data_IF_954560431513
#
_entry.id   IF_954560431513
#
_cell.length_a   1.000
_cell.length_b   1.000
_cell.length_c   1.000
_cell.angle_alpha   90.00
_cell.angle_beta   90.00
_cell.angle_gamma   90.00
#
_symmetry.space_group_name_H-M   'P 1'
#
loop_
_entity.id
_entity.type
_entity.pdbx_description
1 polymer ?
#
# COMPACT_ATOMS: atom_id res chain seq x y z
N UNK A 1 1.67 -13.02 49.81
CA UNK A 1 3.28 -11.71 49.39
C UNK A 1 2.53 -11.59 47.95
N UNK A 2 2.08 -10.37 47.34
CA UNK A 2 1.46 -9.56 46.03
C UNK A 2 2.72 -9.43 45.85
N UNK A 3 3.58 -10.25 44.64
CA UNK A 3 4.76 -10.26 43.61
C UNK A 3 5.18 -8.76 43.23
N UNK A 4 6.12 -8.18 43.32
CA UNK A 4 6.61 -6.87 43.06
C UNK A 4 6.32 -6.22 41.40
N UNK A 5 6.48 -7.96 41.10
CA UNK A 5 6.06 -7.84 39.50
C UNK A 5 4.47 -7.24 39.20
N UNK A 6 3.29 -7.76 40.07
CA UNK A 6 2.25 -7.81 39.91
C UNK A 6 1.69 -6.64 39.84
N UNK A 7 2.57 -5.87 41.28
CA UNK A 7 2.12 -4.18 41.34
C UNK A 7 2.58 -3.27 39.91
N UNK A 8 3.92 -3.70 39.76
CA UNK A 8 4.42 -3.19 38.47
C UNK A 8 3.19 -3.18 37.39
N UNK A 9 3.25 -4.64 37.25
CA UNK A 9 1.83 -4.47 35.60
C UNK A 9 0.77 -4.00 36.14
N UNK A 10 -0.06 -4.25 37.57
CA UNK A 10 -1.08 -3.24 37.48
C UNK A 10 -1.10 -1.54 37.43
N UNK A 11 0.11 -1.04 37.78
CA UNK A 11 0.44 0.59 37.64
C UNK A 11 0.62 0.75 36.06
N UNK A 12 1.04 -0.02 35.13
CA UNK A 12 0.96 -0.41 33.67
C UNK A 12 0.14 -0.43 33.25
N UNK A 13 -0.83 -1.77 33.36
CA UNK A 13 -2.16 -1.70 33.28
C UNK A 13 -3.21 -0.26 32.91
N UNK A 14 -2.79 0.39 34.71
CA UNK A 14 -3.79 1.60 34.71
C UNK A 14 -2.99 3.02 33.70
N UNK A 15 -1.55 2.65 33.66
CA UNK A 15 -0.93 3.66 32.76
C UNK A 15 -1.47 3.54 31.07
N UNK A 16 -1.71 2.41 30.71
CA UNK A 16 -1.91 2.01 29.57
C UNK A 16 -3.53 2.90 29.48
N UNK A 17 -4.38 2.13 29.87
CA UNK A 17 -5.52 2.44 30.02
C UNK A 17 -6.09 4.07 30.22
N UNK A 18 -5.46 5.25 30.63
CA UNK A 18 -5.69 6.24 31.19
C UNK A 18 -4.84 6.98 30.10
N UNK A 19 -3.49 6.33 30.05
CA UNK A 19 -2.81 7.52 29.26
C UNK A 19 -2.59 7.39 27.86
N UNK A 20 -3.04 5.96 26.94
CA UNK A 20 -3.65 6.16 25.59
C UNK A 20 -4.72 5.68 25.43
N UNK A 21 -5.17 6.75 24.30
CA UNK A 21 -6.76 6.81 23.74
C UNK A 21 -6.40 5.25 22.17
N UNK A 22 -6.45 4.38 23.00
CA UNK A 22 -7.21 3.44 22.35
C UNK A 22 -7.81 2.36 21.94
N UNK A 23 -8.40 1.98 20.98
CA UNK A 23 -9.50 0.72 20.79
C UNK A 23 -9.70 0.29 22.12
N UNK A 24 -10.52 -0.39 22.62
CA UNK A 24 -11.29 -1.18 23.89
C UNK A 24 -10.31 -2.38 23.44
N UNK A 25 -10.51 -3.15 22.52
CA UNK A 25 -10.32 -4.60 22.22
C UNK A 25 -8.13 -4.58 22.13
N UNK A 26 -7.79 -3.36 21.71
CA UNK A 26 -5.96 -3.49 21.73
C UNK A 26 -5.83 -3.38 23.30
N UNK A 27 -6.91 -2.57 24.16
CA UNK A 27 -6.34 -2.28 25.34
C UNK A 27 -6.35 -3.66 26.01
N UNK A 28 -7.76 -4.46 25.98
CA UNK A 28 -7.65 -5.82 26.43
C UNK A 28 -7.07 -6.59 26.20
N UNK A 29 -6.47 -6.80 25.02
CA UNK A 29 -5.24 -7.64 24.27
C UNK A 29 -3.98 -7.35 24.77
N UNK A 30 -4.12 -6.16 24.88
CA UNK A 30 -2.95 -5.51 26.10
C UNK A 30 -2.62 -6.01 27.68
N UNK A 31 -3.82 -5.74 28.29
CA UNK A 31 -4.09 -5.92 29.69
C UNK A 31 -3.43 -7.77 29.43
N UNK A 32 -4.35 -8.53 29.00
CA UNK A 32 -4.19 -9.76 29.02
C UNK A 32 -2.77 -10.40 28.98
N UNK A 33 -1.64 -9.88 27.83
CA UNK A 33 -0.43 -10.07 27.39
C UNK A 33 0.53 -9.65 28.82
N UNK A 34 0.00 -8.24 29.47
CA UNK A 34 0.29 -7.76 30.97
C UNK A 34 0.27 -9.19 32.06
N UNK A 35 -0.59 -9.26 32.04
CA UNK A 35 -0.98 -10.13 33.25
C UNK A 35 -0.76 -11.94 32.88
N UNK A 36 -1.16 -12.49 31.74
CA UNK A 36 -0.92 -13.93 31.97
C UNK A 36 0.57 -13.80 31.04
N UNK A 37 1.54 -13.24 30.89
CA UNK A 37 3.01 -13.40 30.66
C UNK A 37 3.59 -11.82 31.11
N UNK A 38 3.41 -11.65 32.47
CA UNK A 38 4.34 -10.60 33.43
C UNK A 38 5.92 -11.39 32.95
N UNK A 39 6.85 -9.86 33.07
CA UNK A 39 8.12 -9.51 32.06
C UNK A 39 8.11 -9.72 30.82
N UNK A 40 7.79 -10.84 30.02
CA UNK A 40 7.99 -11.09 28.98
C UNK A 40 6.90 -10.22 27.82
N UNK A 41 5.69 -10.38 28.50
CA UNK A 41 4.39 -8.93 27.79
C UNK A 41 4.99 -7.87 27.93
N UNK A 42 5.65 -7.62 29.09
CA UNK A 42 5.85 -6.28 29.16
C UNK A 42 6.89 -5.67 27.90
N UNK A 43 8.39 -6.79 27.77
CA UNK A 43 8.98 -6.87 26.42
C UNK A 43 8.04 -6.58 25.39
N UNK A 44 7.12 -7.25 25.05
CA UNK A 44 6.75 -7.19 23.73
C UNK A 44 5.99 -5.97 24.14
N UNK A 45 5.24 -5.40 24.74
CA UNK A 45 4.70 -4.40 24.86
C UNK A 45 5.61 -3.18 25.06
N UNK A 46 6.70 -3.07 25.16
CA UNK A 46 7.96 -2.16 24.51
C UNK A 46 8.49 -2.12 23.41
N UNK A 47 8.22 -3.02 23.07
CA UNK A 47 8.32 -3.57 21.34
C UNK A 47 7.21 -3.33 20.32
N UNK A 48 6.19 -3.34 20.85
CA UNK A 48 5.04 -3.76 19.48
C UNK A 48 3.63 -2.83 20.13
N UNK A 49 3.81 -2.74 21.42
CA UNK A 49 2.70 -1.91 22.26
C UNK A 49 2.74 -0.38 22.43
N UNK A 50 4.16 0.39 22.51
CA UNK A 50 3.95 1.66 22.54
C UNK A 50 3.78 2.33 21.16
N UNK A 51 2.90 3.00 21.22
CA UNK A 51 2.53 4.68 20.28
C UNK A 51 3.98 5.51 20.17
N UNK A 52 4.72 5.40 19.45
CA UNK A 52 5.28 6.53 19.86
C UNK A 52 4.85 8.07 19.33
N UNK A 53 5.04 9.02 20.37
CA UNK A 53 4.61 10.36 19.75
C UNK A 53 4.98 11.12 18.30
N UNK A 54 4.24 10.93 17.92
CA UNK A 54 4.49 12.21 16.30
C UNK A 54 5.24 12.50 15.96
N UNK A 55 5.22 13.77 16.57
CA UNK A 55 6.33 14.55 16.58
C UNK A 55 7.63 14.42 16.56
N UNK A 56 7.99 13.63 17.38
CA UNK A 56 9.16 12.89 17.31
C UNK A 56 9.78 11.68 16.49
N UNK A 57 8.42 11.66 15.78
CA UNK A 57 8.86 9.99 14.67
C UNK A 57 8.76 10.59 13.33
N UNK A 58 7.82 12.19 12.12
CA UNK A 58 7.76 12.77 11.23
C UNK A 58 8.02 13.98 11.23
N UNK A 59 9.40 13.88 9.92
CA UNK A 59 9.82 15.59 10.16
C UNK A 59 9.28 16.11 9.09
N UNK A 60 7.68 16.39 8.72
CA UNK A 60 6.58 16.75 7.69
C UNK A 60 5.82 17.37 8.55
N UNK A 61 6.00 17.55 9.61
CA UNK A 61 4.56 18.86 10.30
C UNK A 61 5.46 20.06 9.66
N UNK A 62 4.46 20.47 9.05
CA UNK A 62 4.41 21.79 8.55
C UNK A 62 5.41 21.84 7.39
N UNK A 63 5.40 20.81 6.77
CA UNK A 63 5.74 20.63 5.49
C UNK A 63 5.08 20.95 4.27
N UNK A 64 4.88 21.59 3.31
CA UNK A 64 3.44 22.12 1.89
C UNK A 64 3.65 20.52 0.88
N UNK A 65 3.02 20.38 0.92
CA UNK A 65 3.04 19.12 -0.76
C UNK A 65 3.58 19.57 -1.90
N UNK A 66 4.77 20.18 -1.74
CA UNK A 66 5.79 20.38 -2.79
C UNK A 66 5.69 20.20 -3.64
N UNK A 67 5.35 20.97 -4.96
CA UNK A 67 4.64 21.07 -6.42
C UNK A 67 3.49 21.37 -6.86
N UNK A 68 2.67 20.78 -5.89
CA UNK A 68 0.69 20.88 -6.36
C UNK A 68 0.28 21.55 -5.54
N UNK A 69 0.94 21.94 -4.49
CA UNK A 69 0.26 23.24 -3.53
C UNK A 69 -1.08 24.26 -4.17
N UNK A 70 -0.64 25.05 -5.21
CA UNK A 70 -1.74 25.64 -6.11
C UNK A 70 -2.58 24.74 -6.65
N UNK A 71 -2.25 23.74 -7.18
CA UNK A 71 -3.30 22.53 -8.13
C UNK A 71 -4.73 22.53 -7.14
N UNK A 72 -3.72 22.20 -5.46
CA UNK A 72 -4.81 21.59 -4.39
C UNK A 72 -5.60 22.96 -4.19
N UNK A 73 -4.99 23.97 -3.89
CA UNK A 73 -5.54 25.05 -3.55
C UNK A 73 -6.75 26.07 -4.79
N UNK A 74 -6.25 25.86 -6.31
CA UNK A 74 -7.58 25.83 -7.27
C UNK A 74 -8.57 24.62 -7.30
N UNK A 75 -7.93 22.89 -6.99
CA UNK A 75 -9.42 22.79 -6.90
C UNK A 75 -10.24 22.54 -5.89
N UNK A 76 -9.95 22.94 -4.79
CA UNK A 76 -10.51 23.39 -3.17
C UNK A 76 -11.16 24.30 -3.85
N UNK A 77 -10.91 25.49 -4.18
CA UNK A 77 -11.53 26.83 -4.74
C UNK A 77 -12.92 26.65 -5.65
N UNK A 78 -12.59 25.79 -6.56
CA UNK A 78 -13.44 25.20 -7.77
C UNK A 78 -14.59 24.27 -7.36
N UNK A 79 -14.62 23.32 -6.03
CA UNK A 79 -15.56 22.93 -5.65
C UNK A 79 -16.47 23.91 -4.48
N UNK A 80 -15.64 24.47 -3.51
CA UNK A 80 -16.57 25.52 -3.09
C UNK A 80 -17.40 26.55 -3.37
N UNK A 81 -16.97 26.85 -4.70
CA UNK A 81 -17.81 27.90 -5.53
C UNK A 81 -18.34 27.11 -6.93
N UNK A 82 -18.27 25.75 -7.26
CA UNK A 82 -19.34 24.93 -7.77
C UNK A 82 -18.76 24.62 -9.09
N UNK A 83 -17.84 25.67 -9.45
CA UNK A 83 -17.03 25.62 -10.56
C UNK A 83 -15.99 24.19 -10.89
N UNK A 84 -16.10 23.59 -10.10
CA UNK A 84 -15.03 22.30 -10.56
C UNK A 84 -15.44 22.12 -11.98
N UNK A 85 -14.65 21.78 -12.96
CA UNK A 85 -15.12 20.81 -14.41
C UNK A 85 -14.33 19.67 -13.96
N UNK A 86 -15.20 18.48 -14.72
CA UNK A 86 -14.91 17.46 -15.42
C UNK A 86 -15.01 17.68 -16.62
N UNK A 87 -13.64 16.92 -17.06
CA UNK A 87 -13.25 16.95 -18.19
C UNK A 87 -14.36 15.66 -19.09
N UNK A 88 -14.57 14.46 -17.70
CA UNK A 88 -14.93 13.49 -18.66
C UNK A 88 -16.29 13.23 -17.68
N UNK A 89 -17.25 12.62 -18.55
CA UNK A 89 -18.55 12.40 -17.58
C UNK A 89 -18.42 11.12 -16.65
N UNK A 90 -17.46 10.34 -16.54
CA UNK A 90 -17.25 9.00 -15.67
C UNK A 90 -16.48 9.60 -14.39
N UNK A 91 -16.01 10.55 -13.99
CA UNK A 91 -14.98 10.84 -12.97
C UNK A 91 -16.29 11.69 -12.35
N UNK A 92 -17.24 12.30 -12.86
CA UNK A 92 -18.15 13.25 -12.23
C UNK A 92 -19.14 12.67 -11.74
N UNK A 93 -19.48 11.26 -12.13
CA UNK A 93 -20.12 10.06 -11.00
C UNK A 93 -19.52 9.86 -9.56
N UNK A 94 -18.20 10.07 -9.72
CA UNK A 94 -17.49 10.01 -8.37
C UNK A 94 -17.09 11.59 -7.57
N UNK A 95 -18.02 12.30 -8.14
CA UNK A 95 -17.90 14.06 -7.57
C UNK A 95 -17.18 13.74 -5.82
N UNK A 96 -18.06 12.52 -5.37
CA UNK A 96 -18.26 12.76 -3.61
C UNK A 96 -16.99 12.23 -3.30
N UNK A 97 -17.09 11.29 -3.89
CA UNK A 97 -15.20 10.86 -3.54
C UNK A 97 -14.08 11.12 -4.08
N UNK A 98 -14.19 12.12 -4.81
CA UNK A 98 -13.32 12.73 -5.09
C UNK A 98 -12.87 13.98 -4.07
N UNK A 99 -14.18 14.85 -3.98
CA UNK A 99 -13.78 15.70 -3.12
C UNK A 99 -13.10 15.32 -1.73
N UNK A 100 -14.24 13.93 -1.19
CA UNK A 100 -13.86 13.26 -0.22
C UNK A 100 -12.01 13.28 -0.15
N UNK A 101 -11.17 13.13 -1.19
CA UNK A 101 -9.85 12.61 -0.93
C UNK A 101 -9.30 14.01 -1.42
N UNK A 102 -9.35 14.75 -1.75
CA UNK A 102 -9.14 16.71 -2.17
C UNK A 102 -8.79 16.75 -0.19
N UNK A 103 -10.27 16.90 0.45
CA UNK A 103 -10.07 17.03 2.00
C UNK A 103 -9.36 16.05 3.03
N UNK A 104 -9.54 14.81 2.69
CA UNK A 104 -8.97 14.00 3.39
C UNK A 104 -7.24 13.63 3.67
N UNK A 105 -7.13 14.39 2.41
CA UNK A 105 -5.10 13.76 1.64
C UNK A 105 -4.72 14.76 0.84
N UNK A 106 -5.52 16.13 0.36
CA UNK A 106 -5.00 16.87 -0.75
C UNK A 106 -4.84 15.71 -1.68
N UNK A 107 -5.47 14.88 -2.43
CA UNK A 107 -5.15 14.29 -3.43
C UNK A 107 -6.10 14.90 -4.70
N UNK A 108 -5.07 15.32 -5.48
CA UNK A 108 -5.78 16.15 -6.36
C UNK A 108 -6.38 15.54 -7.65
N UNK A 109 -7.24 15.69 -8.53
CA UNK A 109 -7.78 15.03 -9.49
C UNK A 109 -6.83 15.29 -11.05
N UNK A 110 -6.24 14.48 -11.21
CA UNK A 110 -5.93 14.99 -12.84
C UNK A 110 -6.31 14.39 -13.46
N UNK A 111 -6.76 14.77 -15.00
CA UNK A 111 -7.75 14.08 -16.04
C UNK A 111 -6.91 14.08 -17.26
N UNK A 112 -5.66 14.00 -17.33
CA UNK A 112 -5.24 14.25 -18.47
C UNK A 112 -3.83 13.11 -19.09
N UNK A 113 -4.47 11.37 -18.04
CA UNK A 113 -3.21 10.84 -17.94
C UNK A 113 -3.31 9.37 -18.98
N UNK A 114 -2.34 8.84 -19.48
CA UNK A 114 -1.98 7.80 -20.13
C UNK A 114 -2.01 6.85 -19.06
N UNK A 115 -2.79 5.11 -18.52
CA UNK A 115 -1.78 4.47 -18.01
C UNK A 115 -2.03 3.21 -18.45
N UNK A 116 -1.15 2.80 -18.65
CA UNK A 116 -0.13 1.02 -18.93
C UNK A 116 -0.69 -0.16 -17.72
N UNK A 117 -1.42 -1.18 -17.55
CA UNK A 117 -1.14 -1.96 -16.89
C UNK A 117 -0.78 -3.16 -17.00
N UNK A 118 0.31 -3.60 -16.36
CA UNK A 118 0.77 -4.80 -16.43
C UNK A 118 0.54 -5.71 -14.83
N UNK A 119 -0.36 -7.06 -15.80
CA UNK A 119 -0.02 -7.98 -15.03
C UNK A 119 1.05 -8.78 -14.76
N UNK A 120 1.72 -9.13 -15.25
CA UNK A 120 3.21 -10.00 -15.47
C UNK A 120 4.10 -8.94 -14.90
N UNK A 121 5.25 -9.74 -14.22
CA UNK A 121 6.65 -9.06 -13.63
C UNK A 121 7.68 -8.98 -14.77
N UNK A 122 7.56 -9.48 -15.80
CA UNK A 122 8.53 -9.66 -16.75
C UNK A 122 8.08 -8.49 -17.46
N UNK A 123 6.85 -8.32 -18.22
CA UNK A 123 6.30 -7.15 -19.12
C UNK A 123 6.29 -5.72 -18.06
N UNK A 124 6.24 -6.18 -16.80
CA UNK A 124 6.40 -4.60 -16.27
C UNK A 124 7.88 -4.51 -16.06
N UNK A 125 8.83 -5.09 -15.47
CA UNK A 125 10.33 -4.82 -15.02
C UNK A 125 11.23 -4.78 -17.02
N UNK A 126 10.52 -5.17 -17.95
CA UNK A 126 11.53 -4.75 -19.32
C UNK A 126 10.48 -3.33 -19.84
N UNK A 127 9.37 -3.25 -19.13
CA UNK A 127 8.94 -1.12 -19.58
C UNK A 127 10.00 -0.30 -18.73
N UNK A 128 9.75 -0.85 -17.25
CA UNK A 128 10.73 0.25 -16.43
C UNK A 128 12.09 0.02 -17.41
N UNK A 129 12.67 -1.09 -17.70
CA UNK A 129 14.62 -1.07 -17.44
C UNK A 129 14.44 0.03 -19.14
N UNK A 130 13.46 -0.07 -19.59
CA UNK A 130 13.32 0.72 -21.00
C UNK A 130 13.09 2.14 -20.61
N UNK A 131 12.27 2.26 -19.33
CA UNK A 131 11.80 3.75 -19.15
C UNK A 131 13.34 4.46 -18.73
N UNK A 132 13.67 3.58 -17.74
CA UNK A 132 15.31 3.80 -17.36
C UNK A 132 16.35 4.15 -18.03
N UNK A 133 16.54 3.08 -19.10
CA UNK A 133 17.67 3.42 -20.01
C UNK A 133 17.55 4.99 -20.87
N UNK A 134 16.05 5.78 -21.38
CA UNK A 134 15.96 6.65 -21.73
C UNK A 134 15.87 7.84 -20.98
N UNK A 135 15.57 7.94 -19.50
CA UNK A 135 15.91 8.99 -18.63
C UNK A 135 16.96 9.87 -18.83
N UNK A 136 16.72 10.87 -18.85
CA UNK A 136 17.39 12.39 -19.19
C UNK A 136 18.06 13.17 -18.08
N UNK A 137 17.25 13.60 -16.81
CA UNK A 137 17.12 14.32 -16.03
C UNK A 137 17.14 13.86 -14.61
N UNK A 138 16.51 12.64 -13.81
CA UNK A 138 16.29 12.27 -12.91
C UNK A 138 15.65 11.14 -12.49
N UNK A 139 15.89 10.59 -12.14
CA UNK A 139 15.69 8.62 -11.43
C UNK A 139 15.27 8.97 -10.05
N UNK A 140 13.82 8.68 -9.89
CA UNK A 140 13.02 8.72 -8.03
C UNK A 140 12.82 7.08 -7.81
N UNK A 141 13.54 6.34 -7.25
CA UNK A 141 13.30 4.81 -7.02
C UNK A 141 12.55 4.90 -5.56
N UNK A 142 11.56 4.16 -5.24
CA UNK A 142 11.45 3.73 -3.96
C UNK A 142 10.62 2.49 -3.98
N UNK A 143 11.15 1.32 -3.04
CA UNK A 143 10.61 0.19 -2.84
C UNK A 143 10.83 -0.44 -1.39
N UNK A 144 9.84 -1.21 -1.45
CA UNK A 144 9.75 -2.16 0.29
C UNK A 144 10.97 -2.92 0.29
N UNK A 145 10.82 -4.15 -0.68
CA UNK A 145 11.56 -4.88 -0.93
C UNK A 145 12.65 -4.51 -2.50
N UNK A 146 13.93 -4.40 -2.17
CA UNK A 146 14.64 -3.88 -3.26
C UNK A 146 16.00 -4.47 -2.62
N UNK A 147 16.11 -5.87 -3.53
CA UNK A 147 17.14 -7.05 -3.80
C UNK A 147 18.15 -6.81 -4.73
N UNK A 148 19.15 -7.02 -4.77
CA UNK A 148 20.55 -7.28 -5.41
C UNK A 148 21.00 -8.41 -6.19
N UNK A 149 19.94 -9.16 -6.53
CA UNK A 149 19.74 -10.45 -7.39
C UNK A 149 19.88 -10.32 -8.88
N UNK A 150 19.46 -10.50 -9.80
CA UNK A 150 19.38 -10.66 -11.37
C UNK A 150 18.85 -9.79 -11.58
N UNK A 151 17.63 -9.41 -11.44
CA UNK A 151 16.55 -8.26 -11.55
C UNK A 151 17.09 -6.99 -11.18
N UNK A 152 17.53 -6.80 -10.04
CA UNK A 152 18.45 -5.98 -8.96
C UNK A 152 19.70 -5.18 -9.28
N UNK A 153 20.47 -6.54 -9.96
CA UNK A 153 21.48 -5.90 -10.67
C UNK A 153 21.29 -5.14 -12.13
N UNK A 154 20.70 -5.83 -12.66
CA UNK A 154 20.17 -5.05 -13.85
C UNK A 154 19.52 -3.84 -13.84
N UNK A 155 18.75 -3.35 -12.69
CA UNK A 155 18.33 -1.95 -12.42
C UNK A 155 19.52 -1.48 -12.15
N UNK A 156 20.61 -1.88 -11.06
CA UNK A 156 21.35 -0.80 -10.34
C UNK A 156 22.42 -0.36 -11.65
N UNK A 157 22.82 -1.62 -12.62
CA UNK A 157 24.15 -1.62 -13.65
C UNK A 157 23.12 -0.28 -14.36
N UNK A 158 22.19 0.56 -14.75
CA UNK A 158 21.04 1.25 -15.58
C UNK A 158 21.49 2.38 -14.77
N UNK A 159 21.20 2.28 -13.51
CA UNK A 159 21.44 3.48 -13.10
C UNK A 159 22.79 4.29 -12.58
N UNK A 160 23.47 3.10 -12.44
CA UNK A 160 25.26 3.42 -12.90
C UNK A 160 25.30 3.79 -14.01
N UNK A 161 25.01 3.83 -15.02
CA UNK A 161 25.03 4.17 -16.89
C UNK A 161 24.58 5.89 -16.09
N UNK A 162 23.58 5.48 -16.01
CA UNK A 162 22.65 6.88 -15.96
C UNK A 162 23.50 8.24 -15.34
N UNK A 163 24.04 7.96 -13.90
CA UNK A 163 24.48 8.66 -13.15
C UNK A 163 25.94 8.62 -13.49
N UNK A 164 26.63 8.29 -14.48
CA UNK A 164 27.11 8.27 -15.12
C UNK A 164 27.70 9.34 -16.60
N UNK A 165 26.22 9.44 -16.81
CA UNK A 165 25.55 10.37 -17.84
C UNK A 165 24.97 11.59 -17.13
N UNK A 166 25.19 12.04 -16.14
CA UNK A 166 25.08 13.02 -15.19
C UNK A 166 23.30 13.55 -14.83
N UNK A 167 22.53 12.02 -14.99
CA UNK A 167 21.12 12.11 -14.48
C UNK A 167 20.97 11.69 -13.08
N UNK A 168 20.26 12.65 -12.03
CA UNK A 168 19.81 12.45 -10.94
C UNK A 168 19.29 10.80 -10.49
N UNK A 169 20.24 10.58 -10.21
CA UNK A 169 19.12 9.34 -9.48
C UNK A 169 18.98 9.05 -7.78
N UNK A 170 18.01 8.91 -7.39
CA UNK A 170 18.26 8.99 -5.71
C UNK A 170 17.70 7.19 -5.39
N UNK A 171 18.03 6.61 -4.09
CA UNK A 171 17.26 5.57 -4.24
C UNK A 171 16.82 4.95 -3.48
N UNK A 172 15.29 4.97 -2.87
CA UNK A 172 14.93 4.98 -1.08
C UNK A 172 14.51 3.39 -1.22
N UNK A 173 14.94 3.18 -0.26
CA UNK A 173 14.22 0.82 -0.05
C UNK A 173 13.75 1.19 1.76
N UNK A 174 13.22 0.63 2.16
CA UNK A 174 12.71 0.04 3.57
C UNK A 174 13.84 -0.77 4.08
N UNK A 175 14.20 -0.41 5.68
CA UNK A 175 15.43 -0.80 5.68
C UNK A 175 15.30 -2.49 6.37
N UNK A 176 13.86 -2.78 6.85
CA UNK A 176 13.21 -4.30 7.13
C UNK A 176 13.06 -4.98 6.05
N UNK A 177 12.35 -4.29 4.84
CA UNK A 177 11.93 -5.36 3.46
C UNK A 177 12.77 -5.79 3.35
N UNK A 178 13.79 -4.47 2.89
CA UNK A 178 15.75 -5.05 2.16
C UNK A 178 16.64 -5.00 3.30
N UNK A 179 16.36 -5.94 4.78
CA UNK A 179 17.18 -6.15 5.37
C UNK A 179 18.31 -6.66 5.04
N UNK A 180 18.84 -7.11 4.01
CA UNK A 180 19.97 -7.28 3.12
C UNK A 180 21.15 -6.19 2.73
N UNK A 181 20.21 -5.41 2.20
CA UNK A 181 21.20 -4.23 1.88
C UNK A 181 21.21 -3.10 2.81
N UNK A 182 22.16 -2.84 2.66
CA UNK A 182 23.04 -1.67 3.36
C UNK A 182 23.95 -0.65 2.15
N UNK A 183 23.68 0.91 2.74
CA UNK A 183 24.32 1.96 1.91
C UNK A 183 25.42 1.24 1.34
N UNK A 184 26.80 0.72 1.69
CA UNK A 184 27.87 0.59 1.14
C UNK A 184 27.50 0.11 0.12
N UNK A 185 26.55 -1.01 -0.34
CA UNK A 185 26.10 -1.88 -1.45
C UNK A 185 25.85 -1.14 -2.88
N UNK A 186 26.07 0.51 -2.29
CA UNK A 186 25.42 1.39 -3.48
C UNK A 186 26.85 2.24 -3.25
N UNK A 187 27.84 1.90 -3.24
CA UNK A 187 28.87 2.49 -2.98
C UNK A 187 29.75 3.37 -4.29
N UNK A 188 29.53 2.82 -5.48
CA UNK A 188 29.87 3.20 -7.07
C UNK A 188 28.57 4.52 -7.09
N UNK A 189 27.27 3.94 -6.74
CA UNK A 189 26.61 4.88 -7.37
C UNK A 189 26.81 6.40 -6.50
N UNK A 190 26.78 6.50 -5.20
CA UNK A 190 26.87 7.30 -4.06
C UNK A 190 28.31 8.20 -5.14
N UNK A 191 29.75 7.68 -5.08
CA UNK A 191 30.76 8.14 -5.72
C UNK A 191 30.23 8.85 -7.33
N UNK A 192 29.32 8.49 -8.12
CA UNK A 192 28.86 8.75 -9.30
C UNK A 192 28.01 10.18 -9.34
N UNK A 193 27.76 10.68 -7.35
CA UNK A 193 27.22 12.02 -7.22
C UNK A 193 25.34 11.00 -6.75
N UNK A 194 24.94 10.01 -7.45
CA UNK A 194 24.14 9.25 -6.74
C UNK A 194 23.53 9.31 -5.18
N UNK A 195 22.18 9.31 -4.89
CA UNK A 195 21.82 9.10 -3.09
C UNK A 195 21.40 8.45 -2.83
N UNK A 196 21.43 7.38 -1.53
CA UNK A 196 20.67 6.40 -1.30
C UNK A 196 20.78 6.55 0.49
N UNK A 197 19.37 6.29 0.57
CA UNK A 197 18.91 6.04 1.93
C UNK A 197 17.58 5.00 2.14
N UNK A 198 17.65 4.79 3.17
CA UNK A 198 16.80 3.72 4.07
C UNK A 198 15.85 4.36 5.25
N UNK A 199 14.69 3.74 4.33
CA UNK A 199 13.66 4.24 5.50
C UNK A 199 13.30 3.35 6.87
N UNK A 200 13.33 4.55 7.95
CA UNK A 200 13.02 4.17 9.28
C UNK A 200 14.70 2.56 9.24
N UNK A 201 15.52 3.13 9.49
CA UNK A 201 16.65 1.99 9.61
C UNK A 201 16.16 2.06 11.42
N UNK A 202 16.82 0.87 11.91
CA UNK A 202 16.91 -0.06 12.92
C UNK A 202 17.85 0.68 13.63
N UNK A 203 17.89 1.43 14.34
CA UNK A 203 19.24 2.32 15.23
C UNK A 203 19.40 1.24 16.64
N UNK A 204 18.71 0.78 16.46
CA UNK A 204 18.59 -0.30 17.86
C UNK A 204 18.32 -1.88 17.67
N UNK A 205 18.94 -3.08 17.57
CA UNK A 205 18.31 -4.13 17.19
C UNK A 205 17.37 -4.97 17.90
N UNK A 206 17.52 -4.64 19.43
CA UNK A 206 16.77 -5.19 20.56
C UNK A 206 15.55 -4.81 21.25
N UNK A 207 15.66 -3.24 20.90
CA UNK A 207 14.24 -1.91 21.31
C UNK A 207 13.99 -1.07 20.33
N UNK A 208 13.19 -1.56 19.02
CA UNK A 208 13.00 -0.54 17.74
C UNK A 208 11.51 -0.39 18.01
N UNK A 209 10.89 0.31 18.95
CA UNK A 209 9.50 0.84 18.13
C UNK A 209 9.02 1.60 16.99
N UNK A 210 10.57 1.54 16.18
CA UNK A 210 10.02 2.20 14.81
C UNK A 210 9.88 0.85 13.86
N UNK A 211 10.19 -0.34 14.25
CA UNK A 211 9.99 -1.74 13.71
C UNK A 211 8.39 -1.60 13.35
N UNK A 212 7.84 -1.50 13.57
CA UNK A 212 5.97 -0.93 13.03
C UNK A 212 5.74 -0.29 12.31
N UNK A 213 6.79 0.41 11.53
CA UNK A 213 6.40 1.70 10.39
C UNK A 213 6.88 1.20 9.31
N UNK A 214 6.56 0.76 8.29
CA UNK A 214 6.95 0.44 7.39
C UNK A 214 7.01 0.95 5.62
N UNK A 215 7.65 1.50 5.17
CA UNK A 215 7.50 2.07 4.09
C UNK A 215 7.05 0.69 3.07
N UNK A 216 5.58 0.90 2.71
CA UNK A 216 5.54 -0.33 2.00
C UNK A 216 4.94 0.33 0.67
N UNK A 217 5.46 1.32 0.07
CA UNK A 217 4.90 2.14 -1.32
C UNK A 217 6.19 1.73 -2.12
N UNK A 218 5.46 1.23 -3.77
CA UNK A 218 6.27 0.78 -4.37
C UNK A 218 6.12 1.98 -5.80
N UNK A 219 7.15 3.19 -5.73
CA UNK A 219 7.09 4.44 -6.47
C UNK A 219 8.75 4.24 -7.27
N UNK A 220 8.13 4.56 -8.63
CA UNK A 220 9.37 5.07 -9.43
C UNK A 220 9.19 6.29 -10.45
N UNK A 221 9.37 7.47 -10.52
CA UNK A 221 9.44 8.86 -11.31
C UNK A 221 11.17 8.99 -12.47
N UNK A 222 10.65 9.09 -13.31
CA UNK A 222 11.51 9.03 -14.39
C UNK A 222 11.00 10.55 -15.16
N UNK A 223 12.10 11.38 -14.62
CA UNK A 223 12.41 12.91 -15.22
C UNK A 223 10.76 13.56 -14.65
N UNK A 224 9.96 13.30 -13.96
CA UNK A 224 9.06 14.03 -13.53
C UNK A 224 7.96 13.50 -14.36
N UNK A 225 7.96 12.81 -15.68
CA UNK A 225 7.26 12.62 -16.55
C UNK A 225 6.46 11.37 -16.59
N UNK A 226 7.38 10.04 -15.79
CA UNK A 226 6.98 8.93 -16.42
C UNK A 226 6.81 7.95 -14.51
N UNK A 227 5.64 7.76 -14.58
CA UNK A 227 5.34 7.04 -12.87
C UNK A 227 5.17 5.37 -12.85
N UNK A 228 5.39 5.16 -11.86
CA UNK A 228 5.02 3.40 -11.51
C UNK A 228 4.30 3.55 -10.69
N UNK A 229 3.60 2.76 -10.24
CA UNK A 229 2.42 2.69 -8.78
C UNK A 229 2.09 1.07 -8.93
N UNK A 230 2.24 -0.36 -7.91
CA UNK A 230 1.45 -1.00 -7.70
C UNK A 230 2.44 -1.89 -6.75
N UNK A 231 1.98 -3.50 -6.50
CA UNK A 231 2.17 -4.40 -5.95
C UNK A 231 3.54 -5.13 -6.02
N UNK A 232 4.60 -4.68 -7.04
CA UNK A 232 5.65 -5.42 -7.52
C UNK A 232 6.61 -4.81 -7.01
N UNK A 233 7.63 -5.89 -6.10
CA UNK A 233 9.07 -5.25 -5.64
C UNK A 233 10.08 -5.65 -6.06
N UNK A 234 11.44 -5.15 -6.32
CA UNK A 234 12.54 -5.88 -6.98
C UNK A 234 13.04 -6.93 -5.99
N UNK A 235 12.91 -8.27 -7.46
CA UNK A 235 13.76 -9.50 -6.81
C UNK A 235 13.20 -10.31 -7.70
N UNK A 236 13.84 -11.47 -7.83
CA UNK A 236 13.90 -12.92 -8.71
C UNK A 236 12.60 -13.27 -8.73
N UNK A 237 11.81 -13.40 -7.65
CA UNK A 237 10.80 -13.93 -7.33
C UNK A 237 9.29 -13.31 -8.10
N UNK A 238 9.56 -11.48 -8.04
CA UNK A 238 8.64 -11.02 -8.70
C UNK A 238 8.62 -11.02 -10.45
N UNK A 239 9.67 -12.13 -10.74
CA UNK A 239 9.40 -12.43 -12.12
C UNK A 239 9.16 -13.84 -12.56
N UNK A 240 8.77 -14.59 -11.41
CA UNK A 240 8.61 -15.97 -11.26
C UNK A 240 9.69 -17.09 -11.18
N UNK A 241 10.88 -16.16 -11.01
CA UNK A 241 11.54 -17.55 -11.05
C UNK A 241 11.55 -18.39 -9.36
N UNK A 242 11.06 -17.81 -8.30
CA UNK A 242 10.84 -18.59 -7.12
C UNK A 242 10.25 -19.64 -7.26
N UNK A 243 10.87 -21.16 -6.77
CA UNK A 243 10.31 -22.15 -6.78
C UNK A 243 9.10 -22.45 -5.91
N UNK A 244 8.66 -21.94 -4.62
CA UNK A 244 7.63 -21.73 -3.31
C UNK A 244 6.41 -21.16 -4.50
N UNK A 245 7.12 -19.88 -4.86
CA UNK A 245 5.46 -18.82 -4.95
C UNK A 245 5.17 -19.45 -6.66
N UNK A 246 6.35 -19.98 -7.57
CA UNK A 246 6.07 -19.59 -8.85
C UNK A 246 5.93 -18.85 -8.97
N UNK A 247 4.79 -19.11 -10.42
CA UNK A 247 4.47 -17.29 -11.16
C UNK A 247 4.04 -16.32 -10.00
N UNK A 248 4.32 -14.75 -10.43
CA UNK A 248 3.69 -14.12 -9.15
C UNK A 248 2.80 -13.01 -10.14
N UNK A 249 1.73 -13.35 -9.50
CA UNK A 249 0.57 -12.42 -10.29
C UNK A 249 0.25 -11.30 -9.24
N UNK A 250 0.86 -10.16 -9.93
CA UNK A 250 0.31 -8.96 -9.35
C UNK A 250 0.08 -7.84 -10.22
N UNK A 251 -0.14 -6.50 -9.88
CA UNK A 251 -0.83 -5.62 -11.01
C UNK A 251 -0.21 -4.13 -10.76
N UNK A 252 0.60 -3.46 -11.58
CA UNK A 252 1.43 -2.10 -12.09
C UNK A 252 1.25 -1.35 -12.66
N UNK A 253 0.53 -0.13 -12.40
CA UNK A 253 0.20 0.75 -13.24
C UNK A 253 1.52 1.54 -14.20
N UNK A 254 2.24 1.94 -15.09
CA UNK A 254 2.74 2.92 -15.40
C UNK A 254 1.51 4.14 -15.79
N UNK A 255 2.09 5.35 -15.68
CA UNK A 255 1.66 6.56 -15.59
C UNK A 255 2.15 7.41 -16.57
N UNK A 256 1.99 7.92 -17.83
CA UNK A 256 2.28 9.32 -18.65
C UNK A 256 1.03 10.22 -18.21
N UNK A 257 1.29 11.66 -17.53
CA UNK A 257 0.22 12.57 -17.39
C UNK A 257 0.50 12.98 -15.85
N UNK A 258 -0.49 14.73 -15.98
CA UNK A 258 -0.13 15.15 -14.47
C UNK A 258 -0.33 14.24 -13.06
N UNK A 259 -0.89 13.06 -13.13
CA UNK A 259 -0.63 12.49 -11.95
C UNK A 259 0.80 12.04 -11.83
N UNK A 260 1.67 11.56 -12.52
CA UNK A 260 3.23 11.84 -11.94
C UNK A 260 3.68 12.84 -10.87
N UNK A 261 3.10 14.14 -11.15
CA UNK A 261 3.62 14.99 -10.05
C UNK A 261 3.51 14.68 -8.47
N UNK A 262 1.78 14.07 -8.25
CA UNK A 262 1.64 13.49 -7.12
C UNK A 262 2.47 12.71 -6.75
N UNK A 263 2.78 11.45 -7.19
CA UNK A 263 3.58 10.50 -7.42
C UNK A 263 5.26 11.13 -6.89
N UNK A 264 5.51 12.26 -7.69
CA UNK A 264 7.08 12.50 -7.31
C UNK A 264 6.76 13.40 -6.29
N UNK A 265 5.74 14.38 -5.90
CA UNK A 265 5.59 14.99 -4.47
C UNK A 265 5.89 14.02 -3.17
N UNK A 266 4.61 12.47 -3.83
CA UNK A 266 5.15 11.46 -2.38
C UNK A 266 6.49 11.02 -1.96
N UNK A 267 7.22 10.63 -3.34
CA UNK A 267 8.48 10.12 -3.05
C UNK A 267 9.33 11.14 -2.62
N UNK A 268 9.61 12.69 -2.71
CA UNK A 268 10.04 14.10 -1.97
C UNK A 268 9.95 13.62 -0.85
N UNK A 269 8.31 13.72 -0.52
CA UNK A 269 8.28 13.71 1.00
C UNK A 269 8.88 12.39 1.91
N UNK A 270 8.77 11.59 1.33
CA UNK A 270 9.46 10.14 1.63
C UNK A 270 10.59 9.98 1.83
N UNK A 271 11.77 10.88 0.79
CA UNK A 271 12.47 10.89 0.80
C UNK A 271 13.30 12.12 2.02
N UNK A 272 12.58 12.95 2.04
CA UNK A 272 13.24 14.34 3.02
C UNK A 272 12.35 13.62 4.61
N UNK A 273 12.18 12.61 4.57
CA UNK A 273 11.70 11.83 6.03
C UNK A 273 13.02 11.39 6.38
N UNK A 274 13.59 10.70 5.35
CA UNK A 274 15.05 9.43 5.30
C UNK A 274 15.98 10.09 5.39
N UNK A 275 16.24 11.00 4.82
CA UNK A 275 17.40 11.43 4.30
C UNK A 275 17.59 12.94 5.74
N UNK A 276 18.77 12.67 5.97
CA UNK A 276 19.03 14.02 7.35
C UNK A 276 19.50 15.08 6.48
N UNK A 277 20.49 15.00 5.27
CA UNK A 277 21.37 16.10 4.76
C UNK A 277 20.76 16.91 3.20
N UNK A 278 19.69 15.73 2.85
CA UNK A 278 19.79 15.43 0.94
C UNK A 278 18.76 15.63 0.85
N UNK A 279 17.64 16.84 1.54
CA UNK A 279 16.13 17.02 1.09
C UNK A 279 16.26 17.91 -0.02
N UNK A 280 15.32 17.06 -0.58
CA UNK A 280 14.72 17.93 -1.83
C UNK A 280 13.91 18.99 -1.51
N UNK A 281 14.34 20.18 -2.25
CA UNK A 281 13.24 21.30 -2.21
C UNK A 281 12.20 21.25 -3.15
N UNK A 282 11.50 22.26 -3.87
CA UNK A 282 10.80 22.60 -4.80
C UNK A 282 11.60 22.58 -5.87
N UNK A 283 11.57 22.05 -7.23
CA UNK A 283 12.34 22.79 -9.09
C UNK A 283 11.56 22.58 -9.84
N UNK A 284 11.37 23.21 -10.34
CA UNK A 284 10.53 23.65 -11.74
C UNK A 284 10.72 22.19 -12.64
N UNK A 285 12.36 21.55 -12.63
CA UNK A 285 12.54 20.44 -13.39
C UNK A 285 11.52 18.83 -12.50
N UNK A 286 11.37 18.99 -11.60
CA UNK A 286 10.59 18.10 -10.98
C UNK A 286 9.12 17.65 -11.56
N UNK A 287 8.26 18.86 -11.83
CA UNK A 287 7.93 19.71 -12.03
C UNK A 287 7.60 19.61 -13.68
N UNK A 288 7.68 19.05 -14.52
CA UNK A 288 8.12 19.52 -15.52
C UNK A 288 6.22 19.94 -16.72
N UNK A 289 5.84 20.52 -17.66
CA UNK A 289 4.96 20.72 -18.13
C UNK A 289 4.60 19.11 -18.93
N UNK A 290 3.77 18.64 -18.46
CA UNK A 290 3.76 17.29 -19.16
C UNK A 290 2.54 18.04 -20.12
N UNK A 291 2.57 17.34 -21.62
CA UNK A 291 1.32 17.49 -22.64
C UNK A 291 0.61 16.77 -22.41
N UNK A 292 -0.87 17.23 -22.74
CA UNK A 292 -2.09 15.96 -23.08
C UNK A 292 -1.76 14.41 -22.91
N UNK A 293 -1.51 13.73 -21.93
CA UNK A 293 -0.97 12.13 -23.08
C UNK A 293 -2.06 11.18 -23.05
N UNK A 294 -3.37 11.35 -22.74
CA UNK A 294 -4.69 10.32 -22.00
C UNK A 294 -5.48 11.07 -21.36
N UNK A 295 -6.74 10.88 -21.41
CA UNK A 295 -7.93 11.39 -20.54
C UNK A 295 -8.27 10.40 -19.01
N UNK A 296 -7.38 9.92 -18.92
CA UNK A 296 -8.05 8.63 -17.52
C UNK A 296 -7.75 9.89 -16.32
N UNK A 297 -8.89 10.16 -15.55
CA UNK A 297 -9.21 10.25 -14.28
C UNK A 297 -8.75 9.73 -13.42
N UNK A 298 -7.96 10.21 -12.02
CA UNK A 298 -6.75 9.76 -11.11
C UNK A 298 -6.31 10.80 -10.18
N UNK A 299 -6.60 9.96 -9.03
CA UNK A 299 -6.06 10.38 -7.78
C UNK A 299 -4.82 9.53 -7.37
N UNK A 300 -4.08 10.13 -6.95
CA UNK A 300 -3.02 9.68 -6.34
C UNK A 300 -3.26 10.10 -4.25
N UNK A 301 -3.74 8.88 -3.85
CA UNK A 301 -3.97 8.51 -2.49
C UNK A 301 -3.21 8.04 -1.60
N UNK A 302 -2.13 8.75 -1.01
CA UNK A 302 -1.56 7.81 -0.07
C UNK A 302 -1.90 7.89 1.70
N UNK A 303 -1.76 6.73 2.33
CA UNK A 303 -2.05 6.20 3.44
C UNK A 303 -0.69 6.34 4.45
N UNK A 304 -0.55 6.38 6.01
CA UNK A 304 0.70 6.61 6.36
C UNK A 304 -0.18 6.77 8.02
N UNK A 305 1.10 6.17 8.76
CA UNK A 305 0.44 6.45 10.29
C UNK A 305 0.86 7.91 11.08
N UNK A 306 1.28 8.84 10.34
CA UNK A 306 1.78 10.33 10.05
C UNK A 306 0.09 10.61 10.12
N UNK A 307 -1.13 10.06 9.45
CA UNK A 307 -2.17 11.07 9.13
C UNK A 307 -3.11 10.33 10.34
N UNK A 308 -3.88 10.91 10.93
CA UNK A 308 -5.27 11.29 11.81
C UNK A 308 -6.12 10.38 11.30
N UNK A 309 -6.51 10.43 9.98
CA UNK A 309 -7.44 9.57 9.02
C UNK A 309 -6.87 8.12 8.68
N UNK A 310 -7.72 7.04 8.12
CA UNK A 310 -7.33 6.04 7.17
C UNK A 310 -7.36 6.31 5.84
N UNK A 311 -6.72 7.02 5.07
CA UNK A 311 -7.82 7.77 3.87
C UNK A 311 -7.45 6.51 3.18
N UNK A 312 -6.79 5.35 2.50
CA UNK A 312 -7.08 4.88 1.84
C UNK A 312 -8.09 3.57 1.97
N UNK A 313 -8.29 3.35 3.38
CA UNK A 313 -9.35 3.09 3.86
C UNK A 313 -10.80 3.11 3.49
N UNK A 314 -10.99 4.45 4.14
CA UNK A 314 -12.14 5.50 3.89
C UNK A 314 -12.32 5.70 2.13
N UNK A 315 -11.32 5.81 1.35
CA UNK A 315 -11.36 5.77 0.12
C UNK A 315 -11.82 4.23 -0.58
N UNK A 316 -11.53 2.71 -0.37
CA UNK A 316 -11.73 1.79 -0.43
C UNK A 316 -13.59 1.88 -0.12
N UNK A 317 -13.96 2.02 1.10
CA UNK A 317 -15.33 1.81 1.97
C UNK A 317 -16.62 2.59 1.16
N UNK A 318 -15.78 3.93 0.55
CA UNK A 318 -17.00 5.20 -0.29
C UNK A 318 -16.78 4.10 -1.72
N UNK A 319 -15.30 4.02 -2.09
CA UNK A 319 -15.76 2.79 -3.10
C UNK A 319 -16.46 2.07 -3.47
N UNK A 320 -16.55 1.26 -2.43
CA UNK A 320 -17.40 -0.08 -2.44
C UNK A 320 -18.90 0.32 -2.00
N UNK A 321 -19.26 1.25 -2.17
CA UNK A 321 -20.39 1.75 -1.05
C UNK A 321 -21.21 2.81 -2.58
N UNK A 322 -20.60 2.91 -3.08
CA UNK A 322 -20.91 3.48 -4.30
C UNK A 322 -21.15 2.58 -5.73
N UNK A 323 -20.73 0.93 -5.44
CA UNK A 323 -21.23 0.02 -6.58
C UNK A 323 -22.58 -0.19 -7.04
N UNK A 324 -23.42 -0.53 -8.16
CA UNK A 324 -24.50 -0.90 -8.02
C UNK A 324 -24.59 -2.11 -8.77
N UNK A 325 -24.16 -2.71 -9.47
CA UNK A 325 -23.75 -4.21 -9.71
C UNK A 325 -22.44 -5.60 -9.28
N UNK A 326 -21.59 -4.84 -9.34
CA UNK A 326 -20.39 -5.74 -8.77
C UNK A 326 -19.58 -5.14 -7.94
N UNK A 327 -18.92 -5.78 -7.18
CA UNK A 327 -17.55 -5.42 -6.79
C UNK A 327 -15.93 -6.65 -7.08
N UNK A 328 -15.13 -6.17 -7.26
CA UNK A 328 -13.92 -7.63 -7.67
C UNK A 328 -13.02 -6.95 -6.51
N UNK A 329 -12.49 -7.75 -6.13
CA UNK A 329 -11.62 -7.32 -4.75
C UNK A 329 -10.23 -8.85 -4.94
N UNK A 330 -9.24 -7.88 -5.44
CA UNK A 330 -8.05 -9.01 -5.58
C UNK A 330 -6.63 -8.43 -4.29
N UNK A 331 -6.60 -9.67 -3.49
CA UNK A 331 -5.89 -9.38 -2.27
C UNK A 331 -5.06 -10.23 -1.91
N UNK A 332 -3.64 -10.27 -1.44
CA UNK A 332 -2.84 -11.70 -0.72
C UNK A 332 -3.85 -11.33 1.05
N UNK A 333 -3.71 -10.34 1.53
CA UNK A 333 -4.23 -10.21 2.73
C UNK A 333 -5.78 -9.90 2.95
N UNK A 334 -6.31 -10.73 3.64
CA UNK A 334 -7.71 -9.91 3.81
C UNK A 334 -8.45 -10.09 5.27
N UNK A 335 -7.64 -9.26 6.19
CA UNK A 335 -8.20 -9.00 7.24
C UNK A 335 -8.54 -7.96 8.08
N UNK A 336 -9.85 -7.69 7.27
CA UNK A 336 -10.44 -6.34 7.11
C UNK A 336 -10.59 -5.72 9.24
N UNK A 337 -10.93 -4.62 9.32
CA UNK A 337 -11.87 -3.93 10.56
C UNK A 337 -13.46 -4.28 10.18
N UNK A 338 -13.83 -4.18 11.58
CA UNK A 338 -15.13 -4.52 11.18
C UNK A 338 -16.29 -3.35 10.38
N UNK A 339 -15.61 -2.24 10.18
CA UNK A 339 -16.70 -1.03 8.92
C UNK A 339 -16.12 -2.10 7.51
N UNK A 340 -14.85 -2.36 7.61
CA UNK A 340 -14.72 -2.98 6.07
C UNK A 340 -16.01 -3.91 5.39
N UNK A 341 -15.36 -5.17 6.89
CA UNK A 341 -16.55 -6.18 6.93
C UNK A 341 -18.15 -5.90 6.80
N UNK A 342 -18.21 -5.23 7.55
CA UNK A 342 -19.96 -4.90 7.58
C UNK A 342 -20.07 -4.03 6.07
N UNK A 343 -19.59 -3.17 5.74
CA UNK A 343 -19.62 -2.50 4.25
C UNK A 343 -19.86 -3.71 3.01
N UNK A 344 -18.61 -4.71 3.25
CA UNK A 344 -19.33 -6.04 2.13
C UNK A 344 -20.38 -6.71 2.17
N UNK A 345 -20.80 -7.24 3.60
CA UNK A 345 -21.97 -8.15 4.11
C UNK A 345 -22.82 -7.19 3.53
N UNK A 346 -23.34 -5.77 3.93
CA UNK A 346 -24.40 -4.75 3.35
C UNK A 346 -24.43 -5.02 1.78
N UNK A 347 -23.37 -4.46 1.41
CA UNK A 347 -23.41 -4.95 -0.45
C UNK A 347 -24.24 -6.36 -0.76
N UNK A 348 -23.63 -7.32 -0.15
CA UNK A 348 -23.69 -9.12 -0.44
C UNK A 348 -25.16 -8.74 -0.07
N UNK A 349 -25.74 -8.28 1.06
CA UNK A 349 -27.11 -8.53 1.34
C UNK A 349 -28.45 -7.73 0.72
N UNK A 350 -27.45 -6.18 -0.41
CA UNK A 350 -28.31 -5.83 -1.14
C UNK A 350 -28.45 -6.47 -2.27
N UNK A 351 -27.69 -7.41 -2.59
CA UNK A 351 -27.35 -8.03 -4.06
C UNK A 351 -26.38 -7.80 -5.18
N UNK A 352 -25.47 -7.09 -4.58
CA UNK A 352 -23.98 -6.34 -4.96
C UNK A 352 -23.77 -7.98 -5.46
N UNK A 353 -23.10 -8.42 -6.79
CA UNK A 353 -22.00 -9.19 -6.68
C UNK A 353 -20.54 -8.84 -6.32
N UNK A 354 -20.18 -9.00 -4.78
CA UNK A 354 -19.36 -9.38 -4.26
C UNK A 354 -18.63 -10.22 -4.76
N UNK A 355 -17.18 -10.60 -5.55
CA UNK A 355 -16.19 -11.46 -5.70
C UNK A 355 -15.14 -11.40 -5.42
N UNK A 356 -14.13 -11.87 -4.24
CA UNK A 356 -12.83 -11.77 -3.68
C UNK A 356 -11.74 -12.94 -3.81
N UNK A 357 -10.98 -12.46 -4.84
CA UNK A 357 -10.17 -13.09 -4.67
C UNK A 357 -8.73 -13.41 -3.71
N UNK A 358 -8.14 -14.46 -3.05
CA UNK A 358 -6.95 -14.83 -2.40
C UNK A 358 -5.83 -15.52 -3.41
N UNK A 359 -4.65 -15.57 -2.47
CA UNK A 359 -4.09 -16.92 -2.67
C UNK A 359 -4.39 -17.59 -2.37
N UNK A 360 -3.31 -19.04 -2.63
CA UNK A 360 -3.85 -20.40 -2.09
C UNK A 360 -2.93 -21.17 -1.66
N UNK A 361 -1.63 -20.23 -0.92
CA UNK A 361 -0.66 -20.41 -0.36
C UNK A 361 0.00 -19.66 0.30
N UNK A 362 0.65 -20.09 1.71
CA UNK A 362 1.05 -18.49 2.72
C UNK A 362 2.32 -18.15 2.60
N UNK A 363 2.91 -16.67 2.59
CA UNK A 363 3.82 -16.17 2.53
C UNK A 363 4.01 -16.19 4.39
N UNK A 364 3.40 -15.71 5.09
CA UNK A 364 3.02 -15.59 6.68
C UNK A 364 2.51 -16.60 7.09
N UNK A 365 3.04 -16.99 8.15
CA UNK A 365 2.45 -18.43 9.05
C UNK A 365 1.06 -18.08 9.36
N UNK A 366 0.64 -16.94 9.78
CA UNK A 366 -0.67 -16.44 10.37
C UNK A 366 -1.75 -15.52 9.12
N UNK A 367 -0.91 -14.82 8.50
CA UNK A 367 -1.85 -14.09 7.73
C UNK A 367 -2.71 -14.74 6.54
N UNK A 368 -2.65 -15.79 6.18
CA UNK A 368 -2.81 -16.60 5.49
C UNK A 368 -4.04 -17.19 5.76
N UNK A 369 -4.26 -17.72 7.50
CA UNK A 369 -5.59 -18.28 8.08
C UNK A 369 -6.42 -17.41 8.73
N UNK A 370 -5.62 -16.02 8.99
CA UNK A 370 -6.53 -14.98 9.23
C UNK A 370 -7.63 -14.73 8.08
N UNK A 371 -7.18 -14.75 6.05
CA UNK A 371 -7.55 -14.31 5.86
C UNK A 371 -8.41 -15.33 5.23
N UNK A 372 -8.39 -16.23 5.63
CA UNK A 372 -9.01 -17.52 5.12
C UNK A 372 -10.12 -17.51 6.01
N UNK A 373 -10.13 -17.35 7.29
CA UNK A 373 -11.18 -16.77 8.70
C UNK A 373 -12.52 -15.90 7.55
N UNK A 374 -11.76 -14.83 8.01
CA UNK A 374 -12.87 -13.77 7.36
C UNK A 374 -13.14 -13.81 5.66
N UNK A 375 -12.55 -14.30 5.09
CA UNK A 375 -13.75 -14.67 3.57
C UNK A 375 -14.87 -15.33 4.07
N UNK A 376 -14.22 -16.41 4.89
CA UNK A 376 -15.50 -17.26 5.30
C UNK A 376 -16.38 -16.51 5.78
N UNK A 377 -16.55 -15.60 6.52
CA UNK A 377 -17.51 -15.01 7.35
C UNK A 377 -18.21 -14.65 5.87
N UNK A 378 -17.71 -13.77 4.67
CA UNK A 378 -18.16 -12.62 3.86
C UNK A 378 -19.35 -14.13 3.01
N UNK A 379 -18.63 -15.40 2.70
CA UNK A 379 -19.28 -16.28 1.86
C UNK A 379 -20.30 -16.58 2.18
N UNK A 380 -21.13 -16.48 3.44
CA UNK A 380 -22.30 -17.03 4.57
C UNK A 380 -23.34 -15.42 3.95
N UNK A 381 -22.71 -14.03 4.15
CA UNK A 381 -23.67 -13.23 3.26
C UNK A 381 -23.76 -13.39 1.73
N UNK A 382 -22.98 -13.97 1.36
CA UNK A 382 -23.52 -14.25 -0.46
C UNK A 382 -21.93 -14.18 -1.10
N UNK A 383 -21.06 -13.40 -0.44
CA UNK A 383 -20.20 -13.27 -1.41
C UNK A 383 -18.98 -14.77 -2.15
N UNK A 384 -18.97 -14.46 -3.30
CA UNK A 384 -17.98 -15.70 -4.10
C UNK A 384 -16.34 -15.07 -3.86
N UNK A 385 -15.74 -16.51 -2.81
CA UNK A 385 -14.53 -16.05 -2.82
C UNK A 385 -13.83 -17.35 -3.77
N UNK A 386 -12.71 -16.52 -4.61
CA UNK A 386 -11.73 -17.77 -5.68
C UNK A 386 -10.48 -17.64 -4.90
N UNK A 387 -9.89 -18.69 -5.14
CA UNK A 387 -8.67 -19.45 -4.22
C UNK A 387 -7.38 -19.18 -6.04
N UNK A 388 -6.45 -18.62 -6.10
CA UNK A 388 -6.05 -18.67 -6.84
C UNK A 388 -5.20 -19.52 -7.37
N UNK A 389 -4.90 -20.47 -8.41
CA UNK A 389 -3.91 -21.72 -8.83
C UNK A 389 -2.90 -21.26 -9.24
N UNK A 390 -2.81 -20.64 -10.51
CA UNK A 390 -1.70 -20.52 -11.38
C UNK A 390 -0.28 -19.39 -10.92
N UNK A 391 -0.38 -19.61 -8.97
CA UNK A 391 0.98 -19.66 -8.93
C UNK A 391 0.55 -18.40 -7.30
N UNK A 392 1.12 -17.20 -7.17
CA UNK A 392 1.13 -16.35 -5.60
C UNK A 392 0.65 -14.94 -6.17
N UNK A 393 -1.02 -15.12 -5.63
CA UNK A 393 -1.31 -13.59 -6.10
C UNK A 393 -0.95 -12.91 -5.29
N UNK A 394 -0.68 -11.55 -5.84
CA UNK A 394 -0.34 -10.34 -4.63
C UNK A 394 -0.74 -8.78 -5.12
N UNK A 395 -1.88 -9.50 -6.13
CA UNK A 395 -2.60 -8.31 -6.64
C UNK A 395 -2.86 -6.81 -5.32
N UNK A 396 -3.25 -5.97 -5.24
CA UNK A 396 -4.46 -4.75 -4.03
C UNK A 396 -5.21 -4.08 -5.14
N UNK A 397 -6.25 -4.73 -5.32
CA UNK A 397 -7.32 -3.96 -6.88
C UNK A 397 -8.61 -4.14 -5.95
N UNK A 398 -9.32 -2.68 -6.59
CA UNK A 398 -10.30 -3.25 -6.20
C UNK A 398 -11.40 -2.41 -7.44
N UNK A 399 -12.17 -2.97 -8.26
CA UNK A 399 -13.09 -2.66 -9.34
C UNK A 399 -14.47 -2.81 -9.13
N UNK A 400 -15.41 -1.54 -9.23
CA UNK A 400 -16.74 -1.59 -9.15
C UNK A 400 -17.08 -1.37 -11.20
N UNK A 401 -18.36 -2.21 -11.13
CA UNK A 401 -19.27 -1.64 -12.43
C UNK A 401 -18.75 -1.02 -13.85
N UNK A 402 -17.31 -1.91 -13.88
CA UNK A 402 -16.48 -1.23 -15.19
C UNK A 402 -16.11 -0.03 -15.08
N UNK A 403 -16.79 1.21 -13.86
CA UNK A 403 -16.46 1.99 -13.83
C UNK A 403 -15.64 2.81 -13.08
N UNK A 404 -15.06 2.65 -12.10
CA UNK A 404 -14.40 2.73 -11.06
C UNK A 404 -13.13 1.97 -10.31
N UNK A 405 -12.08 2.46 -10.09
CA UNK A 405 -11.13 0.85 -9.48
C UNK A 405 -10.30 1.70 -9.15
N UNK A 406 -9.41 0.94 -7.96
CA UNK A 406 -8.23 1.33 -7.29
C UNK A 406 -6.95 0.59 -7.15
N UNK A 407 -6.04 0.60 -7.92
CA UNK A 407 -4.65 -0.08 -7.79
C UNK A 407 -3.63 0.61 -6.94
N UNK A 408 -2.94 -0.05 -6.20
CA UNK A 408 -2.01 0.40 -5.53
C UNK A 408 -0.76 -0.87 -4.62
N UNK A 409 -0.66 -0.41 -3.50
CA UNK A 409 0.07 -1.32 -2.26
C UNK A 409 -0.45 -1.59 -1.33
N UNK A 410 -2.05 -1.32 -1.29
CA UNK A 410 -2.59 -1.16 0.07
C UNK A 410 -3.01 -2.70 0.32
N UNK A 411 -2.64 -3.43 1.00
CA UNK A 411 -3.62 -4.64 1.73
C UNK A 411 -4.61 -4.25 2.30
N UNK A 412 -5.55 -4.94 2.11
CA UNK A 412 -7.05 -4.91 3.10
C UNK A 412 -6.40 -5.67 4.58
N UNK A 413 -5.95 -4.91 5.50
CA UNK A 413 -5.15 -4.93 6.89
C UNK A 413 -5.08 -3.86 7.67
N UNK A 414 -5.03 -4.45 8.67
CA UNK A 414 -4.81 -3.24 9.91
C UNK A 414 -3.73 -2.87 9.47
N UNK A 415 -2.50 -3.08 9.48
CA UNK A 415 -1.31 -2.57 9.24
C UNK A 415 -1.19 -1.33 8.14
N UNK A 416 -1.56 -1.70 7.01
CA UNK A 416 -1.65 -1.57 5.38
C UNK A 416 -2.70 0.19 5.84
N UNK A 417 -3.62 -0.26 6.67
CA UNK A 417 -4.22 1.01 6.91
C UNK A 417 -4.13 2.47 7.73
N UNK A 418 -3.57 1.70 9.19
CA UNK A 418 -2.82 2.53 9.83
C UNK A 418 -1.46 2.48 10.03
N UNK A 419 -0.50 1.59 10.23
CA UNK A 419 1.36 1.50 10.66
C UNK A 419 2.10 1.78 8.95
N UNK A 420 1.92 1.02 7.71
CA UNK A 420 2.46 1.13 6.78
C UNK A 420 2.23 2.53 6.28
N UNK A 421 3.36 2.67 5.41
CA UNK A 421 3.31 4.00 4.54
C UNK A 421 2.38 2.86 3.23
N UNK A 422 1.41 3.87 2.62
CA UNK A 422 1.08 2.85 1.68
C UNK A 422 0.72 4.17 0.38
N UNK A 423 0.15 3.88 -0.56
CA UNK A 423 -0.21 4.29 -1.87
C UNK A 423 -1.11 4.12 -3.07
N UNK A 424 -1.52 4.29 -3.18
CA UNK A 424 -2.79 4.05 -4.51
C UNK A 424 -3.32 4.84 -5.34
N UNK A 425 -3.53 4.36 -6.80
CA UNK A 425 -4.33 5.35 -7.67
C UNK A 425 -5.38 4.86 -7.66
N UNK A 426 -6.41 5.80 -7.25
CA UNK A 426 -8.18 6.13 -7.84
C UNK A 426 -8.06 6.12 -9.24
N UNK A 427 -9.04 5.13 -9.45
CA UNK A 427 -9.60 5.72 -11.48
C UNK A 427 -10.33 5.66 -11.59
N UNK A 428 -11.00 7.00 -11.90
CA UNK A 428 -12.94 7.34 -12.46
C UNK A 428 -12.58 7.23 -14.06
N UNK A 429 -12.62 6.04 -15.07
CA UNK A 429 -12.33 5.80 -16.04
C UNK A 429 -13.00 4.23 -16.08
N UNK A 430 -14.09 4.30 -17.18
CA UNK A 430 -14.18 3.30 -17.85
C UNK A 430 -13.32 1.99 -18.26
N UNK A 431 -12.66 2.91 -19.71
CA UNK A 431 -12.01 1.65 -20.03
C UNK A 431 -11.27 0.92 -19.40
N UNK A 432 -10.39 1.74 -18.57
CA UNK A 432 -9.16 1.11 -17.73
C UNK A 432 -9.98 0.62 -16.59
N UNK A 433 -11.28 0.41 -16.01
CA UNK A 433 -11.95 0.01 -14.78
C UNK A 433 -12.47 -1.35 -15.14
N UNK A 434 -12.96 -1.33 -17.01
CA UNK A 434 -13.13 -2.46 -17.67
C UNK A 434 -11.80 -3.75 -18.01
N UNK A 435 -10.72 -2.81 -18.49
CA UNK A 435 -9.32 -3.98 -18.40
C UNK A 435 -9.31 -4.72 -17.26
N UNK A 436 -9.46 -3.70 -16.04
CA UNK A 436 -9.03 -4.51 -14.72
C UNK A 436 -10.06 -5.55 -14.25
N UNK A 437 -10.77 -5.30 -14.86
CA UNK A 437 -12.36 -6.24 -14.54
C UNK A 437 -11.97 -7.61 -15.49
N UNK A 438 -11.50 -7.04 -16.50
CA UNK A 438 -11.22 -8.69 -17.40
C UNK A 438 -9.81 -9.29 -16.84
N UNK A 439 -9.02 -8.63 -16.29
CA UNK A 439 -8.32 -9.19 -15.53
C UNK A 439 -8.41 -9.90 -14.63
N UNK A 440 -9.12 -9.82 -13.67
CA UNK A 440 -9.53 -10.53 -12.54
C UNK A 440 -10.56 -12.04 -13.23
N UNK A 441 -11.14 -11.79 -14.22
CA UNK A 441 -12.14 -12.93 -14.71
C UNK A 441 -11.13 -13.44 -15.27
N UNK A 442 -9.96 -13.02 -16.04
CA UNK A 442 -9.17 -14.61 -16.30
C UNK A 442 -8.77 -14.83 -15.01
N UNK A 443 -7.80 -14.29 -14.18
CA UNK A 443 -7.83 -15.37 -13.14
C UNK A 443 -8.88 -15.92 -12.19
N UNK A 444 -9.68 -15.26 -12.68
CA UNK A 444 -11.14 -16.20 -11.91
C UNK A 444 -11.23 -17.69 -12.54
N UNK A 445 -10.44 -17.56 -14.15
CA UNK A 445 -10.80 -18.90 -14.93
C UNK A 445 -9.29 -19.64 -14.16
N UNK A 446 -8.33 -19.43 -13.92
CA UNK A 446 -7.37 -19.88 -13.54
C UNK A 446 -7.45 -20.22 -11.47
N UNK A 447 -8.49 -20.11 -11.31
CA UNK A 447 -9.07 -20.55 -9.33
C UNK A 447 -9.46 -21.03 -8.93
N UNK A 448 -9.70 -21.73 -7.72
CA UNK A 448 -11.01 -22.74 -7.30
C UNK A 448 -11.67 -21.72 -6.42
N UNK A 449 -13.45 -21.85 -6.63
CA UNK A 449 -13.98 -21.17 -6.17
C UNK A 449 -14.37 -21.79 -4.55
N UNK A 450 -14.19 -20.86 -3.48
CA UNK A 450 -14.34 -21.63 -2.44
C UNK A 450 -15.55 -21.30 -2.05
N UNK A 451 -16.35 -22.63 -2.29
CA UNK A 451 -18.03 -22.76 -1.62
C UNK A 451 -17.87 -22.54 -0.17
N UNK A 452 -19.17 -22.54 0.40
CA UNK A 452 -19.81 -22.71 2.26
C UNK A 452 -19.91 -24.71 1.83
N UNK A 453 -19.98 -25.21 1.42
CA UNK A 453 -19.59 -26.25 1.22
C UNK A 453 -18.35 -26.42 1.77
N UNK A 454 -17.03 -26.18 0.96
CA UNK A 454 -15.90 -26.72 1.17
C UNK A 454 -15.38 -26.18 2.15
N UNK A 455 -15.74 -24.54 2.52
CA UNK A 455 -15.38 -24.44 3.97
C UNK A 455 -15.72 -24.99 4.92
N UNK A 456 -17.48 -25.59 5.13
CA UNK A 456 -17.45 -26.04 6.55
C UNK A 456 -16.66 -27.52 6.34
N UNK A 457 -16.51 -28.60 5.48
CA UNK A 457 -15.31 -29.98 5.45
C UNK A 457 -14.57 -29.31 5.90
N UNK A 458 -13.34 -28.16 6.14
CA UNK A 458 -12.36 -27.78 6.57
C UNK A 458 -11.82 -28.94 7.69
N UNK A 459 -10.86 -29.18 8.03
CA UNK A 459 -10.14 -29.98 9.06
C UNK A 459 -9.96 -29.34 10.22
N UNK A 460 -10.33 -30.16 11.33
CA UNK A 460 -10.22 -29.24 12.48
C UNK A 460 -8.84 -28.55 13.36
N UNK A 461 -7.80 -28.98 12.26
CA UNK A 461 -6.67 -28.33 12.48
C UNK A 461 -6.37 -27.06 12.30
N UNK A 462 -7.17 -27.12 10.45
CA UNK A 462 -7.49 -25.33 9.94
C UNK A 462 -8.37 -24.80 10.61
N UNK A 463 -9.48 -25.12 11.03
CA UNK A 463 -10.57 -24.48 12.17
C UNK A 463 -9.81 -24.15 13.38
N UNK A 464 -8.73 -24.83 13.92
CA UNK A 464 -7.64 -24.18 15.20
C UNK A 464 -6.56 -23.05 14.82
N UNK A 465 -6.35 -22.99 13.49
CA UNK A 465 -5.09 -22.18 12.92
C UNK A 465 -6.09 -20.58 13.02
N UNK A 466 -7.05 -20.88 12.01
CA UNK A 466 -7.91 -20.03 11.39
C UNK A 466 -8.16 -19.04 13.36
N UNK A 467 -8.91 -19.70 13.97
CA UNK A 467 -9.20 -19.50 15.17
C UNK A 467 -8.11 -18.82 16.15
N UNK A 468 -6.49 -19.28 16.05
CA UNK A 468 -5.58 -18.57 16.38
C UNK A 468 -5.01 -17.59 16.02
N UNK A 469 -5.06 -17.52 14.51
CA UNK A 469 -4.97 -16.04 13.45
C UNK A 469 -6.50 -15.41 14.17
N UNK A 470 -6.81 -15.39 14.25
CA UNK A 470 -8.22 -14.65 14.30
C UNK A 470 -8.08 -13.34 15.92
N UNK A 471 -7.40 -14.27 16.74
CA UNK A 471 -6.93 -13.72 17.87
C UNK A 471 -5.86 -12.44 17.43
N UNK A 472 -4.63 -12.96 16.79
CA UNK A 472 -3.72 -11.80 16.15
C UNK A 472 -4.01 -10.65 15.33
N UNK A 473 -5.37 -10.74 14.72
CA UNK A 473 -5.71 -9.59 13.42
C UNK A 473 -5.34 -8.43 14.31
N UNK A 474 -5.49 -8.02 15.32
CA UNK A 474 -5.45 -6.93 15.67
C UNK A 474 -3.51 -6.13 15.26
N UNK A 475 -2.80 -7.47 15.48
CA UNK A 475 -1.63 -6.87 14.99
C UNK A 475 -0.71 -6.95 14.09
N UNK A 476 -1.96 -8.27 13.04
CA UNK A 476 -1.34 -9.08 11.67
C UNK A 476 -1.68 -7.61 10.24
#
# INVERSE_FOLDING_TARGET
MISGTLILNIFLAIALIFLERRDASSTWAWLLILFFIPILGFGIYLLFGRKLRRKHLFRWEGKNKIGIDKLIEYQMEAIEDDSFDFRLDDASQYKELIIMHLHNNQAVLTQDNKVDIFNDGREKFDALLHDLEYAKDHIHIQYYIFRLDHLGQQIYQILLEKAKQGVKVRILYDDMGSRSLRKRHFKELIELGGRVEAFFPAILPLINPRMNYRNHRKIVVIDGRIGYIGGFNVGDEYLGLNKRFGYWRDTHLRIEGSAVHPLQTRFILDWNQASVEHDIEYSDRFFPAIPLKGSVGLQIVSGGPESEWEQIKNGYLKLIMMAKKYIYIQTPYFIPDASFMDTLRIACLSGIDVRIMIPNKPDHIFVYWATYSYVGELIKAGAKVYIYENGFLHTKMIVIDDEASTVGTANIDIRSFKLNFEVNAFIYDRETSHILAEHFEKDMQLSTQLTWELYEERSRMIKFKESLARLLSPIL
#
